data_IF_506581006270
#
_entry.id   IF_506581006270
#
_cell.length_a   1.000
_cell.length_b   1.000
_cell.length_c   1.000
_cell.angle_alpha   90.00
_cell.angle_beta   90.00
_cell.angle_gamma   90.00
#
_symmetry.space_group_name_H-M   'P 1'
#
loop_
_entity.id
_entity.type
_entity.pdbx_description
1 polymer ?
#
# COMPACT_ATOMS: atom_id res chain seq x y z
N UNK A 1 3.92 9.65 -3.38
CA UNK A 1 5.01 9.82 -4.27
C UNK A 1 6.47 9.35 -3.60
N UNK A 2 6.65 7.67 -3.81
CA UNK A 2 7.61 7.18 -3.20
C UNK A 2 9.12 8.11 -3.81
N UNK A 3 9.96 8.15 -2.44
CA UNK A 3 11.11 8.98 -2.33
C UNK A 3 12.34 8.92 -3.07
N UNK A 4 11.99 8.59 -4.47
CA UNK A 4 13.56 8.60 -5.23
C UNK A 4 14.27 9.56 -4.99
N UNK A 5 15.70 9.70 -4.27
CA UNK A 5 16.34 11.29 -4.65
C UNK A 5 17.74 10.61 -5.63
N UNK A 6 18.15 11.53 -6.46
CA UNK A 6 18.86 11.99 -7.04
C UNK A 6 18.90 12.06 -8.95
N UNK A 7 19.89 11.28 -9.56
CA UNK A 7 19.08 11.49 -11.19
C UNK A 7 18.65 10.23 -11.39
N UNK A 8 17.53 10.57 -12.59
CA UNK A 8 16.79 9.50 -13.06
C UNK A 8 17.72 8.68 -13.67
N UNK A 9 18.77 8.95 -14.82
CA UNK A 9 19.56 8.08 -15.48
C UNK A 9 20.51 6.82 -14.29
N UNK A 10 20.34 7.52 -13.30
CA UNK A 10 21.58 6.62 -12.15
C UNK A 10 21.66 5.31 -12.81
N UNK A 11 22.95 4.49 -12.71
CA UNK A 11 23.23 2.89 -12.62
C UNK A 11 22.66 2.33 -11.70
N UNK A 12 23.33 3.03 -10.39
CA UNK A 12 22.68 2.53 -9.26
C UNK A 12 21.73 3.41 -8.58
N UNK A 13 21.57 2.36 -7.12
CA UNK A 13 20.18 2.97 -6.20
C UNK A 13 21.06 2.53 -5.36
N UNK A 14 20.99 2.86 -3.94
CA UNK A 14 20.91 2.59 -2.45
C UNK A 14 19.85 2.65 -1.87
N UNK A 15 19.22 1.85 -0.82
CA UNK A 15 18.21 2.23 0.06
C UNK A 15 18.45 2.17 1.53
N UNK A 16 17.65 3.04 1.90
CA UNK A 16 17.90 3.87 3.25
C UNK A 16 16.72 4.10 3.71
N UNK A 17 16.69 3.59 4.74
CA UNK A 17 15.47 3.29 5.81
C UNK A 17 15.44 4.93 6.60
N UNK A 18 14.65 5.92 6.76
CA UNK A 18 14.60 6.77 7.71
C UNK A 18 13.88 6.85 8.36
N UNK A 19 14.48 5.92 9.72
CA UNK A 19 14.02 5.33 10.96
C UNK A 19 12.67 5.61 11.65
N UNK A 20 11.68 6.58 10.69
CA UNK A 20 10.69 6.94 11.18
C UNK A 20 9.59 6.13 11.05
N UNK A 21 9.31 5.24 11.86
CA UNK A 21 8.13 4.29 12.16
C UNK A 21 7.31 4.91 12.44
N UNK A 22 5.76 4.93 11.57
CA UNK A 22 4.58 6.07 11.97
C UNK A 22 4.98 7.53 11.86
N UNK A 23 5.83 8.04 11.18
CA UNK A 23 6.48 9.25 10.99
C UNK A 23 6.99 9.84 12.97
N UNK A 24 7.14 8.96 13.69
CA UNK A 24 7.26 9.31 14.56
C UNK A 24 9.03 9.38 14.77
N UNK A 25 9.79 10.35 15.41
CA UNK A 25 11.34 10.48 15.05
C UNK A 25 12.21 9.70 16.30
N UNK A 26 11.36 9.39 16.63
CA UNK A 26 12.23 8.40 17.77
C UNK A 26 12.12 6.82 17.17
N UNK A 27 13.10 6.35 16.86
CA UNK A 27 13.03 4.36 16.64
C UNK A 27 12.65 4.07 17.70
N UNK A 28 11.75 3.41 18.09
CA UNK A 28 11.35 2.30 19.01
C UNK A 28 12.75 1.22 19.03
N UNK A 29 13.29 1.02 17.95
CA UNK A 29 14.11 0.00 18.07
C UNK A 29 15.43 0.85 17.97
N UNK A 30 16.30 0.46 19.19
CA UNK A 30 17.81 1.05 18.87
C UNK A 30 18.59 0.73 17.48
N UNK A 31 17.80 -0.24 16.79
CA UNK A 31 19.12 -0.63 15.51
C UNK A 31 18.01 -1.53 15.09
N UNK A 32 18.60 -1.86 13.41
CA UNK A 32 17.27 -3.38 12.81
C UNK A 32 18.08 -4.27 12.58
N UNK A 33 19.39 -4.20 13.36
CA UNK A 33 20.46 -5.90 13.11
C UNK A 33 19.89 -6.51 13.81
N UNK A 34 19.06 -6.51 14.67
CA UNK A 34 18.50 -7.92 15.35
C UNK A 34 17.19 -8.00 15.21
N UNK A 35 16.31 -7.54 14.63
CA UNK A 35 15.01 -7.46 13.93
C UNK A 35 14.30 -8.28 12.43
N UNK A 36 13.43 -8.52 12.88
CA UNK A 36 12.93 -9.79 11.49
C UNK A 36 12.26 -8.78 10.82
N UNK A 37 11.74 -8.67 9.50
CA UNK A 37 12.00 -8.05 8.18
C UNK A 37 11.35 -8.52 7.17
N UNK A 38 9.90 -8.16 7.05
CA UNK A 38 9.15 -8.78 5.74
C UNK A 38 9.20 -7.45 4.53
N UNK A 39 10.09 -7.81 3.18
CA UNK A 39 9.81 -7.21 2.26
C UNK A 39 8.67 -7.68 1.51
N UNK A 40 7.92 -6.80 1.18
CA UNK A 40 6.60 -6.84 0.13
C UNK A 40 7.31 -6.65 -1.22
N UNK A 41 6.74 -7.92 -2.00
CA UNK A 41 7.21 -7.75 -3.88
C UNK A 41 6.12 -7.77 -4.26
N UNK A 42 5.70 -6.48 -4.65
CA UNK A 42 3.76 -6.34 -5.97
C UNK A 42 5.28 -7.14 -7.31
N UNK A 43 4.73 -8.31 -7.84
CA UNK A 43 4.96 -8.47 -8.98
C UNK A 43 4.67 -7.53 -10.05
N UNK A 44 3.58 -6.69 -9.71
CA UNK A 44 3.51 -5.98 -11.19
C UNK A 44 3.00 -4.20 -10.28
N UNK A 45 2.97 -3.27 -11.12
CA UNK A 45 2.61 -1.89 -10.92
C UNK A 45 3.68 -1.46 -10.08
N UNK A 46 4.48 -1.92 -9.52
CA UNK A 46 5.37 -1.22 -8.81
C UNK A 46 6.94 -1.50 -9.04
N UNK A 47 7.34 -0.45 -9.96
CA UNK A 47 9.07 -0.53 -10.14
C UNK A 47 10.10 -0.56 -9.25
N UNK A 48 9.67 -0.12 -8.16
CA UNK A 48 10.90 0.04 -6.88
C UNK A 48 10.55 -1.79 -6.44
N UNK A 49 9.68 -2.18 -6.69
CA UNK A 49 10.32 -4.13 -6.25
C UNK A 49 10.58 -4.46 -7.30
N UNK A 50 11.41 -4.75 -8.51
CA UNK A 50 11.90 -4.76 -9.46
C UNK A 50 13.38 -4.30 -9.80
N UNK A 51 14.50 -4.61 -10.46
CA UNK A 51 15.47 -4.85 -11.00
C UNK A 51 16.81 -3.69 -9.46
N UNK A 52 17.06 -2.12 -10.45
CA UNK A 52 18.47 -2.05 -9.57
C UNK A 52 17.52 -1.57 -8.11
N UNK A 53 16.28 -1.71 -8.09
CA UNK A 53 15.67 -0.73 -6.87
C UNK A 53 15.77 -2.25 -5.37
N UNK A 54 15.10 -3.68 -6.39
CA UNK A 54 15.25 -4.44 -5.61
C UNK A 54 16.55 -4.86 -5.07
N UNK A 55 17.52 -4.36 -6.17
CA UNK A 55 18.99 -5.11 -5.68
C UNK A 55 19.32 -4.05 -4.62
N UNK A 56 19.55 -2.60 -4.69
CA UNK A 56 19.31 -2.19 -3.25
C UNK A 56 18.60 -2.15 -1.86
N UNK A 57 17.46 -2.99 -1.83
CA UNK A 57 16.82 -3.77 -0.95
C UNK A 57 17.37 -5.21 -0.64
N UNK A 58 17.81 -5.83 -1.28
CA UNK A 58 18.52 -7.49 -1.18
C UNK A 58 20.02 -6.73 -0.15
N UNK A 59 20.35 -5.57 -0.87
CA UNK A 59 22.03 -4.96 -0.27
C UNK A 59 22.04 -4.74 1.06
N UNK A 60 21.18 -4.42 1.12
CA UNK A 60 20.42 -3.12 2.18
C UNK A 60 20.37 -4.40 3.45
N UNK A 61 19.44 -5.75 3.06
CA UNK A 61 18.87 -6.47 3.77
C UNK A 61 20.20 -7.24 4.65
N UNK A 62 20.91 -7.72 3.41
CA UNK A 62 22.52 -8.65 3.73
C UNK A 62 23.49 -7.57 4.31
N UNK A 63 23.40 -5.82 4.40
CA UNK A 63 24.46 -5.46 4.94
C UNK A 63 23.78 -4.88 6.77
N UNK A 64 22.56 -5.44 6.69
CA UNK A 64 21.91 -5.11 8.14
C UNK A 64 22.20 -6.24 8.84
N UNK A 65 21.48 -7.28 8.24
CA UNK A 65 21.47 -8.57 9.01
C UNK A 65 22.58 -9.57 8.73
N UNK A 66 23.72 -9.73 7.78
CA UNK A 66 24.29 -10.70 7.93
C UNK A 66 25.42 -10.89 9.11
N UNK A 67 25.96 -12.10 9.28
CA UNK A 67 26.59 -12.46 10.26
C UNK A 67 27.82 -11.82 10.52
N UNK A 68 28.74 -10.98 11.45
CA UNK A 68 29.51 -10.39 11.26
C UNK A 68 31.05 -10.85 11.59
N UNK A 69 32.24 -10.62 10.61
CA UNK A 69 33.70 -11.34 10.32
C UNK A 69 34.05 -11.66 11.83
N UNK A 70 33.30 -11.39 13.31
CA UNK A 70 34.18 -11.56 14.48
C UNK A 70 33.26 -12.79 15.12
N UNK A 71 32.68 -13.58 14.35
CA UNK A 71 31.88 -14.66 14.69
C UNK A 71 30.14 -14.02 15.19
N UNK A 72 30.11 -12.56 15.63
CA UNK A 72 28.86 -12.82 15.88
C UNK A 72 28.08 -13.22 14.76
N UNK A 73 26.89 -13.57 15.70
CA UNK A 73 25.66 -14.23 14.57
C UNK A 73 24.86 -13.30 15.02
N UNK A 74 24.09 -12.38 13.65
CA UNK A 74 23.01 -11.61 13.63
C UNK A 74 21.64 -12.47 13.79
N UNK A 75 21.22 -12.00 14.94
CA UNK A 75 19.52 -12.44 15.21
C UNK A 75 18.15 -11.84 13.95
N UNK A 76 18.73 -10.83 13.63
CA UNK A 76 17.80 -10.61 12.27
C UNK A 76 17.94 -11.21 11.27
N UNK A 77 16.99 -10.81 10.44
CA UNK A 77 16.48 -11.71 9.41
C UNK A 77 15.19 -10.74 8.46
N UNK A 78 15.65 -11.33 7.03
CA UNK A 78 14.93 -10.48 5.96
C UNK A 78 14.37 -11.78 5.22
N UNK A 79 12.90 -11.50 5.47
CA UNK A 79 11.72 -12.36 4.19
C UNK A 79 11.73 -11.21 3.06
N UNK A 80 12.07 -11.70 1.85
CA UNK A 80 11.35 -11.15 0.65
C UNK A 80 10.85 -12.04 0.32
N UNK A 81 8.98 -11.64 -0.08
CA UNK A 81 7.53 -11.78 -0.40
C UNK A 81 7.27 -11.50 -1.56
N UNK A 82 7.67 -12.70 -2.50
CA UNK A 82 6.80 -12.45 -3.77
C UNK A 82 5.23 -12.64 -3.50
N UNK A 83 4.55 -11.63 -3.99
CA UNK A 83 3.13 -11.40 -3.98
C UNK A 83 2.91 -11.76 -4.78
N UNK A 84 2.68 -13.44 -5.29
CA UNK A 84 2.28 -13.65 -6.47
C UNK A 84 0.96 -13.85 -6.71
N UNK A 85 0.51 -15.50 -6.02
CA UNK A 85 -0.46 -16.11 -6.18
C UNK A 85 -1.74 -15.27 -5.77
N UNK A 86 -1.73 -14.61 -4.74
CA UNK A 86 -2.75 -13.29 -4.41
C UNK A 86 -3.04 -12.12 -5.54
N UNK A 87 -2.15 -12.02 -6.17
CA UNK A 87 -2.51 -10.93 -7.92
C UNK A 87 -3.65 -12.00 -8.14
N UNK A 88 -4.16 -13.00 -7.95
CA UNK A 88 -5.19 -13.69 -8.88
C UNK A 88 -6.21 -12.50 -8.47
N UNK A 89 -6.93 -12.46 -7.84
CA UNK A 89 -7.89 -11.36 -7.69
C UNK A 89 -7.90 -10.25 -8.97
N UNK A 90 -6.84 -9.96 -9.06
CA UNK A 90 -6.65 -8.71 -9.98
C UNK A 90 -6.59 -9.47 -11.95
N UNK A 91 -6.75 -10.37 -11.61
CA UNK A 91 -7.05 -11.23 -13.16
C UNK A 91 -8.10 -10.96 -13.23
N UNK A 92 -9.30 -11.23 -11.95
CA UNK A 92 -10.84 -11.78 -12.36
C UNK A 92 -11.28 -10.60 -13.36
N UNK A 93 -12.63 -11.26 -14.10
CA UNK A 93 -13.28 -10.52 -14.91
C UNK A 93 -14.45 -10.44 -14.54
N UNK A 94 -15.06 -9.41 -15.34
CA UNK A 94 -17.16 -9.54 -15.14
C UNK A 94 -17.25 -10.18 -16.16
N UNK A 95 -18.46 -11.02 -15.85
CA UNK A 95 -19.10 -11.10 -14.55
C UNK A 95 -17.80 -12.18 -13.69
N UNK A 96 -17.89 -12.23 -12.14
CA UNK A 96 -17.37 -13.05 -11.39
C UNK A 96 -16.98 -14.47 -11.53
N UNK A 97 -18.29 -14.79 -12.62
CA UNK A 97 -18.43 -16.39 -12.57
C UNK A 97 -17.57 -16.68 -13.81
N UNK A 98 -16.86 -15.71 -14.30
CA UNK A 98 -16.37 -16.72 -16.12
C UNK A 98 -15.48 -17.02 -15.96
N UNK A 99 -14.44 -17.37 -14.73
CA UNK A 99 -12.98 -17.85 -14.64
C UNK A 99 -12.78 -18.69 -13.87
N UNK A 100 -12.53 -19.55 -13.49
CA UNK A 100 -12.64 -20.46 -12.15
C UNK A 100 -11.16 -19.81 -11.77
N UNK A 101 -11.24 -20.03 -10.24
CA UNK A 101 -10.30 -19.61 -9.33
C UNK A 101 -8.47 -20.35 -9.69
N UNK A 102 -9.11 -22.09 -10.12
CA UNK A 102 -7.51 -22.22 -10.04
C UNK A 102 -6.53 -22.11 -10.78
N UNK A 103 -7.70 -21.29 -12.25
CA UNK A 103 -6.72 -21.16 -13.19
C UNK A 103 -6.52 -19.76 -13.41
N UNK A 104 -7.09 -19.21 -12.47
CA UNK A 104 -6.71 -17.35 -12.11
C UNK A 104 -5.34 -17.31 -11.12
N UNK A 105 -5.05 -18.80 -10.26
CA UNK A 105 -4.35 -18.25 -9.32
C UNK A 105 -2.62 -19.38 -10.26
N UNK A 106 -3.45 -20.49 -10.89
CA UNK A 106 -2.00 -21.22 -11.93
C UNK A 106 -1.65 -19.42 -12.44
N UNK A 107 -2.79 -18.92 -13.48
CA UNK A 107 -1.68 -17.61 -14.24
C UNK A 107 -0.87 -16.56 -13.33
N UNK A 108 -1.30 -16.43 -11.80
CA UNK A 108 -0.71 -15.38 -10.96
C UNK A 108 0.44 -16.39 -10.85
N UNK A 109 0.72 -17.49 -10.44
CA UNK A 109 2.15 -18.58 -10.37
C UNK A 109 2.73 -18.04 -11.13
N UNK A 110 2.60 -17.99 -12.69
CA UNK A 110 3.19 -18.22 -13.70
C UNK A 110 3.85 -16.58 -13.83
N UNK A 111 3.02 -15.80 -13.50
CA UNK A 111 3.50 -14.41 -13.38
C UNK A 111 4.69 -14.05 -12.51
N UNK A 112 4.64 -14.81 -11.01
CA UNK A 112 5.88 -15.36 -10.24
C UNK A 112 6.49 -15.60 -10.62
N UNK A 113 6.48 -16.38 -11.47
CA UNK A 113 7.72 -16.99 -11.74
C UNK A 113 8.45 -16.35 -13.16
N UNK A 114 8.01 -15.57 -13.62
CA UNK A 114 8.38 -14.43 -14.64
C UNK A 114 8.87 -13.67 -14.24
N UNK A 115 8.36 -13.12 -13.06
CA UNK A 115 8.92 -12.14 -12.02
C UNK A 115 10.36 -12.07 -11.39
N UNK A 116 10.27 -13.50 -10.67
CA UNK A 116 11.14 -13.85 -10.09
C UNK A 116 12.85 -14.39 -11.18
N UNK A 117 12.68 -14.95 -12.35
CA UNK A 117 13.73 -14.85 -13.59
C UNK A 117 14.40 -13.64 -13.77
N UNK A 118 13.32 -13.04 -13.90
CA UNK A 118 13.47 -11.26 -14.53
C UNK A 118 14.35 -10.61 -13.24
N UNK A 119 14.50 -11.36 -11.89
CA UNK A 119 15.02 -10.46 -11.19
C UNK A 119 16.21 -11.35 -9.76
N UNK A 120 16.31 -12.44 -11.35
CA UNK A 120 17.33 -13.45 -10.26
C UNK A 120 18.48 -12.93 -10.32
N UNK A 121 19.37 -12.00 -10.58
CA UNK A 121 20.46 -11.72 -10.93
C UNK A 121 20.38 -10.47 -9.07
N UNK A 122 19.70 -9.82 -8.71
CA UNK A 122 19.39 -9.24 -7.48
C UNK A 122 19.45 -10.06 -5.91
N UNK A 123 18.84 -11.21 -6.64
CA UNK A 123 19.35 -11.71 -5.15
C UNK A 123 20.22 -12.77 -5.06
N UNK A 124 21.22 -13.09 -6.49
CA UNK A 124 22.37 -14.07 -6.11
C UNK A 124 23.46 -13.03 -6.08
N UNK A 125 23.11 -12.05 -6.90
CA UNK A 125 24.68 -11.11 -6.44
C UNK A 125 25.10 -10.88 -4.95
N UNK A 126 24.49 -10.94 -4.05
CA UNK A 126 25.27 -10.64 -2.30
C UNK A 126 26.39 -12.00 -2.01
N UNK A 127 25.32 -12.97 -3.14
CA UNK A 127 25.68 -15.02 -2.82
C UNK A 127 26.88 -14.90 -3.79
N UNK A 128 27.54 -13.75 -4.19
CA UNK A 128 28.88 -13.60 -5.82
C UNK A 128 28.53 -14.51 -6.62
N UNK A 129 27.53 -14.82 -7.31
CA UNK A 129 26.51 -15.60 -7.90
C UNK A 129 26.01 -14.54 -9.59
N UNK A 130 26.06 -14.63 -10.81
CA UNK A 130 25.25 -14.27 -12.11
C UNK A 130 23.78 -15.66 -12.01
N UNK A 131 23.25 -14.93 -12.99
CA UNK A 131 22.39 -15.62 -13.58
C UNK A 131 22.09 -16.79 -14.37
N UNK A 132 24.02 -16.18 -15.02
CA UNK A 132 23.83 -17.28 -16.21
C UNK A 132 24.90 -18.63 -15.47
N UNK A 133 25.76 -18.30 -14.44
CA UNK A 133 26.83 -19.44 -13.65
C UNK A 133 25.27 -19.90 -13.03
N UNK A 134 24.33 -19.50 -12.19
CA UNK A 134 22.88 -20.09 -11.66
C UNK A 134 22.59 -21.07 -12.78
N UNK A 135 22.22 -20.42 -14.16
CA UNK A 135 20.96 -21.59 -14.34
C UNK A 135 21.70 -22.57 -14.98
N UNK A 136 22.96 -22.54 -15.24
CA UNK A 136 23.76 -23.76 -15.63
C UNK A 136 23.72 -25.07 -14.81
N UNK A 137 23.56 -25.21 -13.91
CA UNK A 137 22.75 -25.85 -12.27
C UNK A 137 21.40 -26.46 -12.67
N UNK A 138 20.84 -25.24 -12.67
CA UNK A 138 19.37 -25.02 -12.32
C UNK A 138 18.64 -24.50 -12.92
N UNK A 139 18.51 -25.01 -14.08
CA UNK A 139 17.75 -24.61 -15.31
C UNK A 139 16.34 -25.44 -15.22
N UNK A 140 16.56 -26.94 -15.04
CA UNK A 140 15.70 -27.56 -14.96
C UNK A 140 15.02 -27.47 -13.98
N UNK A 141 15.11 -27.08 -12.83
CA UNK A 141 14.05 -27.08 -11.27
C UNK A 141 13.65 -25.90 -11.62
N UNK A 142 12.15 -26.31 -11.01
CA UNK A 142 10.99 -25.57 -10.66
C UNK A 142 11.70 -24.10 -9.77
N UNK A 143 10.47 -23.35 -10.02
CA UNK A 143 11.64 -21.68 -8.92
C UNK A 143 11.41 -21.73 -7.72
N UNK A 144 10.56 -22.73 -7.16
CA UNK A 144 10.71 -23.09 -5.64
C UNK A 144 11.87 -23.85 -5.17
N UNK A 145 12.28 -24.62 -6.13
CA UNK A 145 13.51 -25.47 -5.97
C UNK A 145 14.45 -24.40 -6.30
N UNK A 146 14.63 -23.77 -7.34
CA UNK A 146 15.64 -22.77 -6.87
C UNK A 146 15.74 -21.94 -5.61
N UNK A 147 14.47 -20.96 -5.41
CA UNK A 147 14.17 -20.74 -4.42
C UNK A 147 14.80 -21.11 -2.72
N UNK A 148 14.73 -22.46 -3.01
CA UNK A 148 15.01 -23.30 -1.83
C UNK A 148 16.49 -23.46 -1.95
N UNK A 149 16.84 -23.23 -3.04
CA UNK A 149 18.54 -23.50 -3.39
C UNK A 149 19.29 -22.44 -2.81
N UNK A 150 18.67 -21.10 -3.21
CA UNK A 150 19.43 -19.27 -2.99
C UNK A 150 18.80 -19.62 -1.19
N UNK A 151 17.86 -19.65 -0.72
CA UNK A 151 18.06 -19.32 0.95
C UNK A 151 18.71 -20.45 1.52
N UNK A 152 18.78 -21.62 1.50
CA UNK A 152 20.04 -22.14 1.34
C UNK A 152 21.23 -21.86 1.45
N UNK A 153 22.08 -21.12 0.03
CA UNK A 153 23.13 -20.81 0.34
C UNK A 153 22.95 -19.23 0.92
N UNK A 154 21.95 -18.69 0.81
CA UNK A 154 22.14 -17.29 2.01
C UNK A 154 21.94 -17.69 3.62
N UNK A 155 21.60 -18.77 3.98
CA UNK A 155 22.12 -19.16 5.05
C UNK A 155 23.44 -19.88 5.52
N UNK A 156 24.22 -20.61 4.63
CA UNK A 156 25.06 -21.18 4.54
C UNK A 156 26.36 -19.95 4.60
N UNK A 157 25.93 -19.21 3.88
CA UNK A 157 26.94 -17.81 3.60
C UNK A 157 26.83 -16.78 5.01
N UNK A 158 25.69 -17.03 5.90
CA UNK A 158 25.58 -16.29 6.83
C UNK A 158 24.97 -14.38 6.57
N UNK A 159 24.08 -14.42 4.76
CA UNK A 159 24.09 -13.22 4.77
C UNK A 159 22.43 -13.24 5.22
N UNK A 160 21.33 -14.38 5.89
CA UNK A 160 20.49 -13.78 6.97
C UNK A 160 19.14 -13.58 6.09
N UNK A 161 18.79 -13.83 5.12
CA UNK A 161 17.99 -13.32 3.87
C UNK A 161 16.93 -14.71 3.31
N UNK A 162 16.26 -14.66 2.99
CA UNK A 162 15.66 -15.59 2.18
C UNK A 162 14.48 -15.11 1.27
N UNK A 163 13.78 -15.80 0.81
CA UNK A 163 12.73 -15.36 -0.41
C UNK A 163 11.43 -16.66 -0.16
N UNK A 164 10.37 -16.13 -0.31
CA UNK A 164 9.17 -16.93 -0.35
C UNK A 164 8.23 -16.62 -1.16
N UNK A 165 7.33 -17.26 -1.57
CA UNK A 165 5.98 -17.02 -2.41
C UNK A 165 4.79 -17.17 -1.79
N UNK A 166 3.77 -16.64 -1.90
CA UNK A 166 2.98 -16.27 -1.45
C UNK A 166 2.34 -17.18 -0.37
N UNK A 167 2.52 -18.71 -1.47
CA UNK A 167 1.43 -19.61 -0.90
C UNK A 167 2.15 -20.72 0.23
N UNK A 168 3.31 -19.86 0.00
CA UNK A 168 4.52 -20.79 1.12
C UNK A 168 4.20 -20.12 2.33
N UNK A 169 3.99 -18.53 2.27
CA UNK A 169 3.85 -18.00 3.17
C UNK A 169 2.60 -18.23 4.09
N UNK A 170 1.82 -18.43 3.37
CA UNK A 170 -0.01 -18.02 4.11
C UNK A 170 0.14 -19.78 5.01
N UNK A 171 0.55 -20.53 4.32
CA UNK A 171 0.79 -21.81 4.85
C UNK A 171 1.94 -22.29 6.45
N UNK A 172 2.29 -20.96 6.62
CA UNK A 172 2.87 -21.10 7.89
C UNK A 172 2.38 -21.30 8.88
N UNK A 173 2.52 -21.89 9.70
CA UNK A 173 1.78 -21.93 11.29
C UNK A 173 0.22 -22.14 11.07
N UNK A 174 -0.17 -23.29 10.15
CA UNK A 174 -1.62 -22.99 9.41
C UNK A 174 -2.41 -21.89 9.34
N UNK A 175 -1.56 -20.66 9.49
CA UNK A 175 -2.61 -19.62 8.45
C UNK A 175 -3.56 -19.78 7.84
N UNK A 176 -3.21 -19.98 6.82
CA UNK A 176 -4.17 -20.44 5.92
C UNK A 176 -5.62 -20.58 6.06
N UNK A 177 -6.05 -21.60 7.02
CA UNK A 177 -7.13 -21.71 7.57
C UNK A 177 -7.94 -20.65 8.49
N UNK A 178 -6.78 -20.36 9.74
CA UNK A 178 -7.31 -18.60 10.08
C UNK A 178 -7.38 -18.07 9.43
N UNK A 179 -6.83 -17.61 8.23
CA UNK A 179 -6.66 -16.25 7.46
C UNK A 179 -8.64 -16.61 6.69
N UNK A 180 -8.81 -17.98 6.31
CA UNK A 180 -10.11 -18.21 5.66
C UNK A 180 -11.18 -17.76 6.98
N UNK A 181 -10.83 -17.90 8.02
CA UNK A 181 -12.07 -17.61 9.22
C UNK A 181 -12.08 -16.07 9.20
N UNK A 182 -10.57 -15.58 9.31
CA UNK A 182 -10.83 -13.82 9.56
C UNK A 182 -11.16 -13.39 8.18
N UNK A 183 -11.27 -13.54 7.05
CA UNK A 183 -12.08 -13.22 5.31
C UNK A 183 -13.56 -12.40 5.99
N UNK A 184 -14.40 -13.04 6.43
CA UNK A 184 -15.76 -12.51 7.12
C UNK A 184 -15.86 -11.82 8.00
N UNK A 185 -14.96 -11.47 8.51
CA UNK A 185 -14.91 -10.52 9.26
C UNK A 185 -14.83 -9.30 9.05
N UNK A 186 -14.19 -9.17 7.60
CA UNK A 186 -14.37 -7.83 7.27
C UNK A 186 -15.57 -7.41 6.36
N UNK A 187 -16.76 -7.66 6.69
CA UNK A 187 -18.01 -7.47 6.56
C UNK A 187 -18.81 -7.51 7.57
N UNK A 188 -18.26 -7.73 8.15
CA UNK A 188 -19.54 -7.65 9.49
C UNK A 188 -18.77 -6.69 11.05
N UNK A 189 -17.30 -6.79 10.89
CA UNK A 189 -17.18 -5.75 11.98
C UNK A 189 -16.73 -4.72 11.41
N UNK A 190 -17.65 -3.48 11.41
CA UNK A 190 -17.87 -1.95 11.48
C UNK A 190 -16.14 -1.16 11.36
N UNK A 191 -15.08 -1.34 11.92
CA UNK A 191 -14.09 -0.55 11.61
C UNK A 191 -13.33 -1.26 10.90
N UNK A 192 -13.04 -2.12 10.63
CA UNK A 192 -12.47 -3.14 9.60
C UNK A 192 -13.01 -3.11 8.07
N UNK A 193 -14.23 -3.46 7.85
CA UNK A 193 -15.04 -3.01 6.79
C UNK A 193 -14.87 -1.47 6.34
N UNK A 194 -15.26 -0.42 7.15
CA UNK A 194 -14.91 0.66 6.38
C UNK A 194 -13.19 1.60 6.38
N UNK A 195 -12.64 0.73 6.92
CA UNK A 195 -11.01 0.48 6.31
C UNK A 195 -10.37 -0.14 5.16
N UNK A 196 -11.70 -1.21 4.76
CA UNK A 196 -11.29 -2.07 3.61
C UNK A 196 -12.34 -0.76 2.42
N UNK A 197 -13.46 0.06 2.73
CA UNK A 197 -13.99 0.70 1.54
C UNK A 197 -13.53 1.34 1.76
N UNK A 198 -12.30 2.54 2.13
CA UNK A 198 -11.79 3.73 2.11
C UNK A 198 -10.57 3.28 1.31
N UNK A 199 -10.02 2.25 1.21
CA UNK A 199 -8.73 1.73 0.70
C UNK A 199 -9.26 1.53 -0.97
N UNK A 200 -10.23 0.57 -0.74
CA UNK A 200 -10.49 -0.07 -1.96
C UNK A 200 -11.29 1.47 -2.91
N UNK A 201 -12.13 2.29 -2.49
CA UNK A 201 -12.12 3.56 -3.19
C UNK A 201 -10.82 4.26 -3.86
N UNK A 202 -10.45 4.35 -3.16
CA UNK A 202 -8.72 5.09 -3.02
C UNK A 202 -8.11 3.68 -4.65
N UNK A 203 -8.51 2.66 -4.33
CA UNK A 203 -7.90 2.48 -5.57
C UNK A 203 -8.47 2.30 -7.01
N UNK A 204 -10.20 2.72 -6.69
CA UNK A 204 -11.14 2.36 -8.09
C UNK A 204 -10.73 3.75 -8.31
N UNK A 205 -10.39 5.18 -8.01
CA UNK A 205 -10.18 6.28 -8.39
C UNK A 205 -8.87 6.52 -8.93
N UNK A 206 -7.89 5.96 -8.68
CA UNK A 206 -7.03 5.47 -9.36
C UNK A 206 -6.69 5.15 -10.40
N UNK A 207 -7.72 3.87 -10.56
CA UNK A 207 -7.65 3.07 -12.13
C UNK A 207 -8.56 3.44 -12.94
N UNK A 208 -9.22 4.20 -12.41
CA UNK A 208 -10.65 4.95 -13.52
C UNK A 208 -10.26 5.14 -15.16
N UNK A 209 -10.74 4.22 -15.81
CA UNK A 209 -11.58 4.96 -17.15
C UNK A 209 -12.83 5.37 -16.88
N UNK A 210 -13.50 6.35 -17.29
CA UNK A 210 -14.20 6.79 -17.04
C UNK A 210 -15.94 6.01 -17.30
N UNK A 211 -15.67 4.81 -17.16
CA UNK A 211 -16.86 3.56 -17.38
C UNK A 211 -17.50 3.04 -16.16
N UNK A 212 -18.82 3.25 -16.02
CA UNK A 212 -19.06 2.14 -14.99
C UNK A 212 -19.39 0.81 -14.38
N UNK A 213 -18.69 0.08 -15.58
CA UNK A 213 -18.72 -1.51 -15.50
C UNK A 213 -16.76 -1.23 -15.40
N UNK A 214 -15.73 -0.62 -15.20
CA UNK A 214 -14.33 -0.51 -14.77
C UNK A 214 -14.44 0.01 -13.51
N UNK A 215 -14.85 0.65 -12.94
CA UNK A 215 -15.40 0.99 -11.39
C UNK A 215 -15.73 -0.45 -10.94
N UNK A 216 -16.92 -0.75 -11.40
CA UNK A 216 -17.44 -2.49 -10.71
C UNK A 216 -16.66 -3.29 -10.76
N UNK A 217 -15.23 -3.36 -11.99
CA UNK A 217 -14.31 -4.49 -11.66
C UNK A 217 -13.43 -3.95 -10.92
N UNK A 218 -13.03 -3.33 -10.61
CA UNK A 218 -12.18 -2.63 -10.11
C UNK A 218 -12.10 -2.58 -8.33
N UNK A 219 -13.81 -2.10 -8.01
CA UNK A 219 -14.06 -2.46 -6.53
C UNK A 219 -13.98 -4.12 -6.24
N UNK A 220 -14.56 -4.96 -7.02
CA UNK A 220 -14.68 -5.92 -7.31
C UNK A 220 -13.12 -6.89 -6.97
N UNK A 221 -12.47 -6.35 -7.93
CA UNK A 221 -11.03 -6.76 -7.72
C UNK A 221 -10.17 -6.71 -6.18
N UNK A 222 -10.34 -5.04 -5.83
CA UNK A 222 -9.91 -4.55 -4.69
C UNK A 222 -10.17 -5.45 -3.35
N UNK A 223 -11.66 -4.93 -3.51
CA UNK A 223 -12.54 -6.23 -2.11
C UNK A 223 -11.79 -7.38 -1.80
N UNK A 224 -11.74 -7.90 -2.64
CA UNK A 224 -11.37 -9.46 -1.90
C UNK A 224 -10.14 -9.31 -1.97
N UNK A 225 -8.87 -8.89 -3.26
CA UNK A 225 -7.45 -9.06 -2.81
C UNK A 225 -7.46 -8.12 -1.68
N UNK A 226 -7.99 -7.20 -0.90
CA UNK A 226 -7.06 -6.18 0.46
C UNK A 226 -7.95 -7.62 1.33
N UNK A 227 -9.21 -7.77 1.72
CA UNK A 227 -9.41 -9.07 2.36
C UNK A 227 -8.61 -9.79 2.98
N UNK A 228 -7.81 -10.74 1.94
CA UNK A 228 -7.26 -11.69 2.03
C UNK A 228 -5.86 -11.10 2.38
N UNK A 229 -5.56 -10.54 1.55
CA UNK A 229 -3.84 -9.69 1.55
C UNK A 229 -3.62 -8.92 3.72
N UNK A 230 -4.64 -8.52 4.15
CA UNK A 230 -4.40 -7.79 5.42
C UNK A 230 -4.47 -8.65 6.26
N UNK A 231 -5.12 -9.84 6.70
CA UNK A 231 -4.80 -10.74 7.53
C UNK A 231 -3.22 -11.63 7.78
N UNK A 232 -2.70 -11.70 5.82
CA UNK A 232 -2.04 -12.60 5.44
C UNK A 232 -0.69 -11.38 6.02
N UNK A 233 -0.51 -10.45 5.39
CA UNK A 233 0.47 -9.85 5.74
C UNK A 233 0.30 -9.43 7.35
N UNK A 234 -0.68 -8.23 8.36
CA UNK A 234 -0.70 -7.76 9.27
C UNK A 234 -0.76 -8.78 10.75
N UNK A 235 -1.53 -9.76 10.35
CA UNK A 235 -1.85 -10.52 11.56
C UNK A 235 -0.61 -11.92 11.37
N UNK A 236 -0.74 -12.22 10.35
CA UNK A 236 0.54 -13.60 9.78
C UNK A 236 1.76 -12.97 10.73
N UNK A 237 2.30 -11.98 9.70
CA UNK A 237 3.28 -11.17 10.43
C UNK A 237 3.92 -11.16 11.46
N UNK A 238 2.80 -10.43 12.30
CA UNK A 238 2.61 -10.50 13.99
C UNK A 238 2.78 -11.66 14.47
N UNK A 239 1.78 -12.66 14.47
CA UNK A 239 2.02 -13.79 14.54
C UNK A 239 3.33 -14.77 14.67
N UNK A 240 4.45 -14.77 13.52
CA UNK A 240 5.26 -14.85 13.16
C UNK A 240 6.58 -14.03 14.18
N UNK A 241 6.17 -13.14 14.74
CA UNK A 241 6.84 -12.42 15.50
C UNK A 241 7.92 -10.95 14.35
N UNK A 242 7.29 -10.72 13.01
CA UNK A 242 8.04 -9.82 12.25
C UNK A 242 8.00 -8.28 13.04
N UNK A 243 9.12 -7.41 13.14
CA UNK A 243 9.22 -6.19 13.90
C UNK A 243 8.46 -5.36 12.46
N UNK A 244 9.15 -5.71 11.35
CA UNK A 244 8.93 -4.63 10.25
C UNK A 244 8.15 -5.53 9.32
N UNK A 245 7.13 -4.52 8.26
CA UNK A 245 7.05 -5.06 7.19
C UNK A 245 7.28 -3.66 6.01
N UNK A 246 8.67 -4.15 5.23
CA UNK A 246 8.79 -3.05 4.92
C UNK A 246 8.39 -3.18 2.56
N UNK A 247 8.04 -1.89 2.48
CA UNK A 247 7.24 -1.78 1.16
C UNK A 247 7.55 -0.25 0.72
N UNK A 248 7.69 -0.42 -0.69
CA UNK A 248 7.75 1.22 -1.41
C UNK A 248 6.72 1.58 -2.08
N UNK A 249 5.52 2.31 -0.59
CA UNK A 249 4.59 2.81 -0.75
C UNK A 249 3.79 3.40 1.11
N UNK A 250 3.04 4.41 1.18
CA UNK A 250 2.33 4.16 2.20
C UNK A 250 1.87 3.00 2.69
N UNK A 251 1.58 3.23 3.88
CA UNK A 251 0.72 2.03 4.73
C UNK A 251 -1.31 2.26 4.40
N UNK A 252 -1.80 1.09 3.97
CA UNK A 252 -3.06 1.44 3.95
C UNK A 252 -3.33 1.46 5.07
N UNK A 253 -5.12 2.02 5.50
CA UNK A 253 -5.80 2.27 6.55
C UNK A 253 -6.23 0.81 6.64
N UNK A 254 -6.41 0.17 5.74
CA UNK A 254 -6.79 -1.31 6.06
C UNK A 254 -5.58 -2.43 7.34
N UNK A 255 -4.33 -1.69 6.95
CA UNK A 255 -3.15 -2.57 6.89
C UNK A 255 -3.46 -2.23 9.04
N UNK A 256 -3.51 -0.95 8.92
CA UNK A 256 -3.53 -0.42 10.37
C UNK A 256 -4.73 -1.03 11.17
N UNK A 257 -5.78 -0.68 10.62
CA UNK A 257 -7.18 -1.47 11.37
C UNK A 257 -6.81 -2.98 11.69
N UNK A 258 -6.26 -4.08 11.23
CA UNK A 258 -5.80 -5.31 10.76
C UNK A 258 -5.41 -5.23 11.96
N UNK A 259 -3.96 -4.57 11.90
CA UNK A 259 -3.00 -5.10 13.01
C UNK A 259 -3.66 -4.36 14.63
N UNK A 260 -5.02 -2.98 14.44
CA UNK A 260 -5.18 -3.11 15.98
C UNK A 260 -6.06 -3.86 16.37
N UNK A 261 -7.25 -4.62 15.59
CA UNK A 261 -8.21 -5.82 16.04
C UNK A 261 -7.34 -6.97 16.07
N UNK A 262 -6.65 -7.37 15.19
CA UNK A 262 -5.99 -8.64 16.04
C UNK A 262 -4.58 -9.13 16.38
N UNK A 263 -3.75 -8.02 16.38
CA UNK A 263 -2.55 -8.21 17.43
C UNK A 263 -3.11 -7.18 18.37
N UNK A 264 -3.15 -7.96 19.93
CA UNK A 264 -3.42 -7.36 21.05
C UNK A 264 -2.56 -7.51 21.85
N UNK A 265 -2.64 -6.69 22.73
CA UNK A 265 -1.96 -7.14 23.94
C UNK A 265 -1.70 -8.22 25.12
N UNK A 266 -0.93 -8.78 25.70
CA UNK A 266 -1.29 -9.92 26.56
C UNK A 266 -2.03 -9.35 28.03
N UNK A 267 -3.07 -9.79 28.02
CA UNK A 267 -4.04 -9.44 29.61
C UNK A 267 -2.90 -10.86 30.48
N UNK A 268 -2.87 -9.93 31.76
CA UNK A 268 -2.06 -10.47 32.70
C UNK A 268 -2.87 -10.45 33.92
N UNK A 269 -3.41 -11.30 34.62
CA UNK A 269 -4.08 -11.14 35.82
C UNK A 269 -3.53 -10.43 36.85
N UNK A 270 -4.22 -9.72 37.56
CA UNK A 270 -3.58 -8.33 37.98
C UNK A 270 -4.67 -8.28 39.71
N UNK A 271 -3.73 -7.91 40.55
CA UNK A 271 -4.50 -7.84 41.65
C UNK A 271 -4.91 -6.32 42.50
N UNK A 272 -6.27 -5.83 42.16
CA UNK A 272 -6.79 -4.49 43.09
C UNK A 272 -7.31 -4.97 43.99
N UNK A 273 -7.52 -3.89 45.14
CA UNK A 273 -7.95 -3.71 46.80
C UNK A 273 -8.06 -5.45 47.01
N UNK A 274 -6.54 -6.12 47.15
CA UNK A 274 -6.47 -7.58 47.49
C UNK A 274 -7.67 -8.70 46.85
N UNK A 275 -8.28 -8.30 45.64
CA UNK A 275 -9.02 -9.23 45.06
C UNK A 275 -8.42 -9.21 43.57
N UNK A 276 -8.37 -10.78 42.78
CA UNK A 276 -6.98 -11.19 41.61
C UNK A 276 -8.80 -10.93 40.48
N UNK A 277 -8.17 -9.90 40.28
CA UNK A 277 -9.44 -9.75 38.83
C UNK A 277 -8.90 -10.45 37.14
N UNK A 278 -9.48 -11.35 36.88
CA UNK A 278 -9.56 -11.95 35.74
C UNK A 278 -9.52 -11.33 34.75
N UNK A 279 -8.92 -10.94 33.49
CA UNK A 279 -8.96 -9.95 32.56
C UNK A 279 -9.32 -10.72 31.31
N UNK A 280 -11.41 -11.17 31.34
CA UNK A 280 -11.87 -11.17 30.76
C UNK A 280 -12.02 -10.54 29.13
N UNK A 281 -10.87 -11.36 28.37
CA UNK A 281 -10.24 -10.69 27.23
C UNK A 281 -11.64 -10.88 26.07
N UNK A 282 -12.29 -9.26 25.71
CA UNK A 282 -13.28 -9.20 24.78
C UNK A 282 -13.22 -9.40 23.30
N UNK A 283 -11.62 -9.39 23.28
CA UNK A 283 -11.20 -9.85 21.78
C UNK A 283 -11.48 -10.79 21.05
N UNK A 284 -11.87 -10.73 19.70
CA UNK A 284 -11.88 -11.80 19.00
C UNK A 284 -11.02 -13.02 19.34
N UNK A 285 -12.00 -14.22 19.51
CA UNK A 285 -10.92 -15.50 19.19
C UNK A 285 -10.16 -16.00 18.68
N UNK A 286 -9.92 -15.29 16.95
CA UNK A 286 -8.98 -14.81 15.84
C UNK A 286 -7.88 -14.17 16.67
N UNK A 287 -7.51 -13.32 17.57
CA UNK A 287 -6.46 -12.44 17.78
C UNK A 287 -5.59 -12.98 18.62
N UNK A 288 -4.35 -12.73 18.51
CA UNK A 288 -3.05 -13.33 18.72
C UNK A 288 -2.38 -12.23 19.90
N UNK A 289 -2.48 -13.23 20.91
CA UNK A 289 -1.98 -11.79 22.21
C UNK A 289 -0.58 -11.91 22.36
N UNK A 290 0.02 -10.81 22.49
CA UNK A 290 1.56 -10.70 22.53
C UNK A 290 1.99 -9.50 23.27
N UNK A 291 3.07 -9.82 23.64
CA UNK A 291 4.10 -8.76 25.24
C UNK A 291 3.76 -7.68 24.71
N UNK A 292 3.72 -6.96 22.92
CA UNK A 292 3.68 -5.65 23.01
C UNK A 292 4.04 -5.65 21.51
N UNK A 293 2.73 -5.59 20.95
CA UNK A 293 1.76 -5.46 19.86
C UNK A 293 2.57 -4.21 18.90
N UNK A 294 3.16 -3.54 19.57
CA UNK A 294 3.91 -1.70 19.12
C UNK A 294 5.23 -1.95 18.61
N UNK A 295 5.78 -3.50 18.70
CA UNK A 295 7.11 -3.85 18.44
C UNK A 295 6.64 -5.03 16.97
N UNK A 296 5.72 -4.89 16.74
CA UNK A 296 5.65 -6.06 15.28
C UNK A 296 4.88 -5.47 14.41
N UNK A 297 5.26 -5.77 13.05
CA UNK A 297 4.53 -5.62 11.44
C UNK A 297 4.58 -3.88 11.80
N UNK A 298 5.95 -3.55 11.88
CA UNK A 298 5.72 -1.54 12.11
C UNK A 298 5.76 -1.63 10.75
N UNK A 299 5.35 -0.12 9.68
CA UNK A 299 5.50 0.26 8.20
C UNK A 299 6.69 0.59 8.12
N UNK A 300 7.52 0.15 7.32
CA UNK A 300 8.84 1.08 7.03
C UNK A 300 8.34 1.18 4.97
N UNK A 301 8.46 2.72 4.92
CA UNK A 301 8.74 3.19 3.67
C UNK A 301 10.20 3.17 3.37
N UNK A 302 11.01 2.07 2.05
CA UNK A 302 12.17 2.53 1.84
C UNK A 302 12.31 4.07 1.26
N UNK A 303 13.47 4.84 1.42
CA UNK A 303 13.91 5.58 0.27
C UNK A 303 15.23 5.41 -0.45
N UNK A 304 15.22 5.44 -2.39
CA UNK A 304 15.88 5.29 -2.97
C UNK A 304 16.90 6.51 -3.51
N UNK A 305 18.14 6.17 -3.10
CA UNK A 305 19.25 7.37 -3.46
C UNK A 305 20.05 6.87 -4.41
N UNK A 306 19.76 7.18 -5.81
CA UNK A 306 20.70 7.32 -7.05
C UNK A 306 21.84 8.15 -6.96
N UNK A 307 22.98 7.25 -7.35
CA UNK A 307 24.24 8.25 -7.38
C UNK A 307 24.64 7.36 -9.14
N UNK A 308 25.80 8.56 -9.49
CA UNK A 308 26.54 7.92 -10.39
C UNK A 308 27.81 7.60 -9.71
N UNK A 309 28.76 6.75 -9.95
CA UNK A 309 29.59 6.60 -9.62
C UNK A 309 30.42 7.95 -10.30
N UNK A 310 31.67 8.40 -10.02
CA UNK A 310 32.24 9.79 -10.53
C UNK A 310 32.56 9.23 -12.01
N UNK A 311 32.69 10.01 -13.01
CA UNK A 311 33.45 9.55 -14.42
C UNK A 311 34.43 9.66 -14.36
N UNK A 312 35.56 8.62 -13.69
CA UNK A 312 36.77 8.44 -13.89
C UNK A 312 37.67 9.20 -12.58
N UNK A 313 38.44 8.30 -11.92
CA UNK A 313 39.45 7.95 -11.71
C UNK A 313 39.97 6.61 -12.84
N UNK A 314 40.71 6.65 -13.73
CA UNK A 314 41.00 5.52 -14.41
C UNK A 314 42.63 5.32 -13.47
N UNK A 315 43.06 4.37 -12.88
CA UNK A 315 43.79 4.11 -12.00
C UNK A 315 44.41 3.10 -12.84
N UNK A 316 45.53 3.12 -14.20
CA UNK A 316 46.05 2.25 -14.79
C UNK A 316 47.01 1.18 -14.82
N UNK A 317 46.62 0.75 -13.82
CA UNK A 317 47.71 -0.96 -13.41
C UNK A 317 46.70 -1.40 -12.12
N UNK A 318 46.67 -2.52 -12.14
CA UNK A 318 46.48 -3.39 -10.86
C UNK A 318 46.12 -3.25 -9.38
N UNK A 319 44.86 -3.73 -9.32
CA UNK A 319 44.13 -4.67 -8.10
C UNK A 319 43.40 -5.29 -8.18
N UNK A 320 43.46 -6.50 -7.41
CA UNK A 320 42.74 -7.72 -7.97
C UNK A 320 41.18 -8.03 -7.45
N UNK A 321 40.26 -7.94 -8.27
CA UNK A 321 39.16 -8.79 -7.54
C UNK A 321 37.92 -8.02 -6.90
N UNK A 322 37.14 -7.17 -7.28
CA UNK A 322 35.66 -7.11 -6.48
C UNK A 322 34.95 -6.80 -8.22
N UNK A 323 34.49 -7.32 -8.95
CA UNK A 323 33.82 -6.94 -10.48
C UNK A 323 32.52 -6.57 -9.69
N UNK A 324 31.82 -5.02 -9.73
CA UNK A 324 31.12 -3.86 -10.00
C UNK A 324 30.71 -4.40 -11.53
N UNK A 325 29.50 -5.49 -11.48
CA UNK A 325 29.04 -5.60 -12.58
C UNK A 325 27.86 -4.57 -13.28
N UNK A 326 28.38 -3.51 -14.05
CA UNK A 326 27.22 -3.06 -14.60
C UNK A 326 25.88 -4.21 -15.70
N UNK A 327 25.13 -4.23 -15.43
CA UNK A 327 23.80 -4.87 -15.99
C UNK A 327 24.02 -3.94 -17.28
N UNK A 328 23.61 -5.42 -18.52
CA UNK A 328 23.76 -5.08 -20.05
C UNK A 328 22.09 -4.33 -20.19
N UNK A 329 22.32 -3.46 -20.41
CA UNK A 329 20.84 -2.47 -21.24
C UNK A 329 19.84 -3.67 -22.31
N UNK A 330 18.99 -4.27 -21.98
CA UNK A 330 18.17 -4.89 -23.47
C UNK A 330 17.61 -3.62 -23.54
N UNK A 331 17.82 -3.79 -25.16
CA UNK A 331 17.16 -2.81 -25.82
C UNK A 331 15.44 -3.18 -26.10
N UNK A 332 14.87 -1.86 -25.74
CA UNK A 332 13.39 -2.33 -25.87
C UNK A 332 13.19 -2.29 -27.57
N UNK A 333 12.44 -3.65 -27.48
CA UNK A 333 11.94 -3.61 -29.59
C UNK A 333 11.11 -3.02 -29.08
N UNK A 334 10.56 -2.12 -29.97
CA UNK A 334 9.35 -1.79 -30.27
C UNK A 334 8.55 -2.15 -31.76
N UNK A 335 7.62 -2.76 -31.64
CA UNK A 335 6.99 -2.95 -32.95
C UNK A 335 6.13 -4.07 -33.19
N UNK A 336 4.64 -4.27 -32.54
CA UNK A 336 3.81 -5.20 -32.96
C UNK A 336 2.47 -4.32 -34.10
N UNK A 337 2.58 -4.62 -35.09
CA UNK A 337 1.94 -4.34 -36.34
C UNK A 337 0.71 -4.80 -36.56
N UNK A 338 -0.55 -3.64 -36.07
CA UNK A 338 -2.27 -3.90 -36.12
C UNK A 338 -2.32 -4.85 -37.67
N UNK A 339 -2.68 -5.99 -37.62
CA UNK A 339 -3.39 -6.40 -38.68
C UNK A 339 -4.74 -6.68 -38.91
N UNK A 340 -5.18 -5.71 -39.65
CA UNK A 340 -6.81 -5.60 -39.94
C UNK A 340 -6.84 -6.86 -41.13
N UNK A 341 -8.31 -7.67 -41.41
CA UNK A 341 -8.78 -8.14 -41.68
C UNK A 341 -9.78 -9.18 -41.71
N UNK A 342 -10.98 -8.01 -42.09
CA UNK A 342 -12.28 -8.68 -43.12
C UNK A 342 -13.24 -9.83 -42.56
N UNK A 343 -14.34 -9.02 -41.66
CA UNK A 343 -15.29 -8.96 -42.99
C UNK A 343 -16.84 -10.16 -42.69
N UNK A 344 -17.66 -9.85 -42.44
CA UNK A 344 -18.89 -10.61 -42.55
C UNK A 344 -19.97 -9.96 -41.88
N UNK A 345 -20.68 -9.39 -42.73
CA UNK A 345 -22.17 -8.76 -42.44
C UNK A 345 -22.90 -9.92 -42.14
N UNK A 346 -24.00 -9.70 -41.19
CA UNK A 346 -25.38 -10.42 -41.08
C UNK A 346 -26.58 -9.42 -40.96
N UNK A 347 -27.63 -8.76 -41.44
CA UNK A 347 -28.64 -8.08 -40.85
C UNK A 347 -29.55 -8.41 -40.18
N UNK A 348 -30.24 -8.74 -39.40
CA UNK A 348 -31.61 -7.88 -39.63
C UNK A 348 -32.39 -7.98 -37.78
N UNK A 349 -33.62 -6.98 -37.56
CA UNK A 349 -33.98 -6.47 -36.06
C UNK A 349 -35.37 -7.42 -36.07
N UNK A 350 -35.54 -7.15 -35.25
CA UNK A 350 -36.86 -7.62 -34.02
C UNK A 350 -37.36 -6.54 -32.60
N UNK A 351 -38.16 -5.64 -33.23
CA UNK A 351 -39.59 -5.29 -33.30
C UNK A 351 -40.24 -5.96 -31.62
N UNK A 352 -40.16 -4.84 -30.94
CA UNK A 352 -41.50 -4.62 -29.93
C UNK A 352 -42.34 -5.71 -28.77
N UNK A 353 -42.09 -5.47 -27.51
CA UNK A 353 -43.18 -5.38 -26.64
C UNK A 353 -43.30 -4.64 -25.55
N UNK A 354 -44.04 -3.31 -25.50
CA UNK A 354 -44.72 -2.79 -24.43
C UNK A 354 -44.92 -3.74 -23.51
N UNK A 355 -45.01 -3.95 -21.86
CA UNK A 355 -46.66 -3.60 -21.05
C UNK A 355 -46.38 -2.45 -19.82
N UNK A 356 -47.91 -1.85 -20.00
CA UNK A 356 -47.59 -1.35 -18.74
C UNK A 356 -47.91 -1.81 -16.90
N UNK A 357 -47.58 -0.66 -16.44
CA UNK A 357 -48.45 -0.38 -14.96
C UNK A 357 -49.29 -1.21 -14.23
N UNK A 358 -48.37 -1.11 -12.87
CA UNK A 358 -49.71 -1.29 -11.41
C UNK A 358 -49.04 -0.31 -10.26
N UNK A 359 -48.92 0.63 -10.53
CA UNK A 359 -50.38 2.04 -9.28
C UNK A 359 -49.60 1.74 -7.74
N UNK A 360 -49.17 3.09 -7.67
CA UNK A 360 -49.40 3.89 -6.26
C UNK A 360 -50.84 3.87 -5.37
N UNK A 361 -50.42 3.27 -4.32
CA UNK A 361 -51.33 4.37 -3.00
C UNK A 361 -50.38 4.30 -2.05
N UNK A 362 -50.69 5.67 -1.54
CA UNK A 362 -49.94 6.24 -0.14
C UNK A 362 -51.21 6.66 1.17
N UNK A 363 -50.40 6.42 2.31
CA UNK A 363 -50.42 7.43 3.10
C UNK A 363 -50.07 6.72 4.96
N UNK A 364 -49.09 7.42 5.26
CA UNK A 364 -49.33 8.68 5.96
C UNK A 364 -49.39 8.51 7.41
N UNK A 365 -48.46 8.68 8.50
CA UNK A 365 -48.50 10.06 9.26
C UNK A 365 -46.82 9.85 10.25
N UNK A 366 -46.26 11.00 10.43
CA UNK A 366 -45.79 11.50 11.40
C UNK A 366 -44.21 11.24 12.11
N UNK A 367 -43.40 11.90 12.35
CA UNK A 367 -42.23 12.39 13.29
C UNK A 367 -41.41 11.77 13.56
N UNK A 368 -40.16 11.43 13.19
CA UNK A 368 -38.93 11.16 13.69
C UNK A 368 -37.91 12.15 12.80
N UNK A 369 -37.51 13.29 13.05
CA UNK A 369 -36.22 13.89 12.14
C UNK A 369 -35.11 13.46 12.52
N UNK A 370 -34.29 12.18 12.25
CA UNK A 370 -33.81 11.63 12.43
C UNK A 370 -32.53 12.02 11.31
N UNK A 371 -31.61 13.17 11.24
CA UNK A 371 -30.76 13.02 10.14
C UNK A 371 -29.70 11.88 9.56
N UNK A 372 -30.25 10.82 8.52
CA UNK A 372 -30.25 9.69 7.89
C UNK A 372 -28.34 10.40 8.04
N UNK A 373 -27.64 9.34 8.11
CA UNK A 373 -25.73 9.17 8.24
C UNK A 373 -25.76 9.69 6.44
N UNK A 374 -26.76 9.36 5.83
CA UNK A 374 -26.60 9.74 4.11
C UNK A 374 -26.56 11.10 4.04
N UNK A 375 -27.24 12.03 4.66
CA UNK A 375 -27.19 13.53 4.63
C UNK A 375 -25.93 14.72 5.36
N UNK A 376 -25.70 13.50 6.01
CA UNK A 376 -24.33 13.99 6.80
C UNK A 376 -23.24 13.69 5.87
N UNK A 377 -23.67 12.83 5.23
CA UNK A 377 -22.19 12.38 4.11
C UNK A 377 -21.82 12.97 2.85
N UNK A 378 -23.22 13.66 2.76
CA UNK A 378 -23.13 14.31 1.44
C UNK A 378 -22.63 15.80 1.63
N UNK A 379 -23.19 15.93 2.97
CA UNK A 379 -22.73 17.51 3.55
C UNK A 379 -20.74 18.01 3.84
N UNK A 380 -20.49 16.38 4.40
CA UNK A 380 -18.81 16.59 4.51
C UNK A 380 -17.97 16.38 2.87
N UNK A 381 -18.91 15.53 2.31
CA UNK A 381 -17.99 15.75 0.63
C UNK A 381 -18.37 16.86 0.02
N UNK A 382 -19.19 17.44 0.09
CA UNK A 382 -19.62 18.91 -0.38
C UNK A 382 -18.13 19.29 0.33
N UNK A 383 -18.24 19.55 1.50
CA UNK A 383 -17.21 20.41 2.24
C UNK A 383 -15.94 20.27 1.73
N UNK A 384 -15.44 18.87 1.62
CA UNK A 384 -14.74 18.44 1.30
C UNK A 384 -13.80 19.05 -0.38
N UNK A 385 -14.40 18.63 -0.84
CA UNK A 385 -14.73 18.86 -2.39
C UNK A 385 -14.68 20.24 -2.54
N UNK A 386 -15.47 21.18 -2.14
CA UNK A 386 -15.15 22.90 -1.76
C UNK A 386 -13.77 23.22 -1.11
N UNK A 387 -13.25 22.67 -0.30
CA UNK A 387 -11.77 22.72 0.12
C UNK A 387 -10.96 22.59 -1.02
N UNK A 388 -10.86 21.11 -2.05
CA UNK A 388 -9.91 21.11 -2.81
C UNK A 388 -9.89 21.95 -3.95
N UNK A 389 -11.33 22.99 -4.42
CA UNK A 389 -11.31 23.17 -5.36
C UNK A 389 -11.18 24.54 -4.90
N UNK A 390 -11.05 25.01 -3.91
CA UNK A 390 -10.64 26.38 -3.46
C UNK A 390 -9.10 26.39 -3.09
N UNK A 391 -8.37 25.19 -2.73
CA UNK A 391 -7.09 25.25 -2.75
C UNK A 391 -6.51 24.93 -4.39
N UNK A 392 -6.80 24.31 -5.09
CA UNK A 392 -6.46 24.46 -6.29
C UNK A 392 -6.64 25.65 -7.43
N UNK A 393 -7.56 26.78 -6.59
CA UNK A 393 -8.21 28.17 -7.49
C UNK A 393 -6.71 28.11 -8.03
N UNK A 394 -6.77 29.25 -9.28
CA UNK A 394 -4.89 29.65 -9.83
C UNK A 394 -4.87 30.99 -9.18
N UNK A 395 -5.54 31.63 -8.46
CA UNK A 395 -5.62 33.22 -7.47
C UNK A 395 -5.18 32.74 -6.35
N UNK A 396 -5.55 31.64 -5.67
CA UNK A 396 -5.28 31.26 -4.42
C UNK A 396 -3.81 30.95 -4.30
N UNK A 397 -3.39 29.77 -5.20
CA UNK A 397 -2.38 29.56 -5.42
C UNK A 397 -1.24 30.72 -6.17
N UNK A 398 -1.37 31.50 -6.53
CA UNK A 398 -0.69 32.46 -6.86
C UNK A 398 -0.11 33.78 -5.37
N UNK A 399 -1.34 34.16 -5.02
CA UNK A 399 -1.76 34.70 -3.38
C UNK A 399 -0.73 34.05 -2.41
N UNK A 400 -0.72 32.92 -2.79
CA UNK A 400 0.23 32.19 -1.79
C UNK A 400 1.87 32.01 -2.10
N UNK A 401 2.02 32.78 -3.44
CA UNK A 401 3.59 32.73 -4.17
C UNK A 401 3.92 33.76 -3.81
N UNK A 402 3.12 35.12 -3.81
CA UNK A 402 3.37 36.50 -3.92
C UNK A 402 3.05 37.29 -2.50
N UNK A 403 2.97 36.71 -1.62
CA UNK A 403 2.23 37.31 -0.67
C UNK A 403 3.18 37.46 0.45
N UNK A 404 3.17 38.97 1.83
CA UNK A 404 3.84 39.00 2.33
C UNK A 404 4.04 37.77 3.91
N UNK A 405 4.80 37.31 3.88
CA UNK A 405 5.54 36.18 4.77
C UNK A 405 4.35 36.37 6.48
N UNK A 406 3.22 36.27 6.39
CA UNK A 406 2.21 35.86 7.47
C UNK A 406 2.48 34.14 7.18
N UNK A 407 3.08 33.29 8.36
CA UNK A 407 2.54 32.02 8.88
C UNK A 407 1.61 31.82 8.25
N UNK A 408 1.36 30.80 7.12
CA UNK A 408 0.08 29.63 6.67
C UNK A 408 -0.44 29.26 8.33
N UNK A 409 0.37 28.71 9.76
CA UNK A 409 -0.08 28.67 10.36
C UNK A 409 -1.36 29.15 11.27
N UNK A 410 -1.07 29.99 11.27
CA UNK A 410 -1.68 31.14 12.15
C UNK A 410 -3.33 30.96 11.73
N UNK A 411 -3.17 31.23 10.04
CA UNK A 411 -4.97 31.55 9.64
C UNK A 411 -5.66 30.55 9.53
N UNK A 412 -4.58 29.18 9.60
CA UNK A 412 -5.37 27.30 9.56
C UNK A 412 -5.45 26.70 11.31
N UNK A 413 -4.80 27.90 12.21
CA UNK A 413 -5.37 27.83 13.42
C UNK A 413 -6.25 28.70 13.92
N UNK A 414 -6.97 29.73 13.47
CA UNK A 414 -7.85 30.90 13.71
C UNK A 414 -9.14 29.34 13.13
N UNK A 415 -9.02 29.19 11.82
CA UNK A 415 -9.95 28.87 11.44
C UNK A 415 -10.40 27.93 11.77
N UNK A 416 -9.39 27.04 11.90
CA UNK A 416 -10.03 25.78 12.86
C UNK A 416 -10.74 25.70 14.47
N UNK A 417 -10.21 26.68 15.00
CA UNK A 417 -10.56 27.32 16.15
C UNK A 417 -11.88 27.60 16.22
N UNK A 418 -12.27 28.32 15.16
CA UNK A 418 -13.68 28.73 14.90
C UNK A 418 -14.56 27.73 14.38
N UNK A 419 -14.15 27.31 13.63
CA UNK A 419 -14.85 25.90 13.23
C UNK A 419 -15.15 24.93 14.96
N UNK A 420 -14.44 24.55 15.68
CA UNK A 420 -14.83 23.88 17.11
C UNK A 420 -15.18 24.70 17.56
N UNK A 421 -15.43 26.02 17.87
CA UNK A 421 -16.39 26.54 18.50
C UNK A 421 -17.59 26.64 18.26
N UNK A 422 -17.77 26.69 16.61
CA UNK A 422 -19.08 26.68 16.00
C UNK A 422 -20.00 24.94 16.40
N UNK A 423 -18.86 24.18 16.12
CA UNK A 423 -19.30 22.92 16.50
C UNK A 423 -20.08 22.72 17.86
N UNK A 424 -19.05 23.17 19.30
CA UNK A 424 -19.05 23.11 20.27
C UNK A 424 -20.28 23.78 20.74
N UNK A 425 -20.80 24.88 20.04
CA UNK A 425 -22.02 25.81 20.36
C UNK A 425 -23.18 25.33 20.90
N UNK A 426 -24.30 25.54 21.17
CA UNK A 426 -25.54 25.15 21.66
C UNK A 426 -26.84 25.84 20.59
N UNK A 427 -25.80 25.86 19.34
CA UNK A 427 -26.65 26.40 18.40
C UNK A 427 -27.66 24.80 17.63
N UNK A 428 -28.54 25.03 16.98
CA UNK A 428 -29.12 24.05 16.43
C UNK A 428 -28.14 23.02 15.05
N UNK A 429 -27.67 22.25 14.89
CA UNK A 429 -26.87 20.95 13.78
C UNK A 429 -27.23 22.28 12.40
N UNK A 430 -28.37 22.67 12.21
CA UNK A 430 -28.65 23.43 11.02
C UNK A 430 -27.87 24.43 10.63
N UNK A 431 -28.26 25.59 12.16
CA UNK A 431 -27.39 26.63 12.28
C UNK A 431 -26.25 26.43 11.95
N UNK A 432 -25.62 26.04 12.62
CA UNK A 432 -23.52 25.35 13.01
C UNK A 432 -23.37 25.24 10.94
N UNK A 433 -23.74 24.51 10.86
CA UNK A 433 -23.78 24.08 8.56
C UNK A 433 -23.92 25.46 8.38
N UNK A 434 -24.71 26.33 8.22
CA UNK A 434 -25.23 27.40 7.43
C UNK A 434 -24.32 28.50 7.88
N UNK A 435 -23.70 28.51 8.99
CA UNK A 435 -22.50 29.78 9.18
C UNK A 435 -21.23 29.22 8.56
N UNK A 436 -21.11 27.70 8.94
CA UNK A 436 -19.32 27.28 8.24
C UNK A 436 -20.07 27.61 6.78
N UNK A 437 -20.27 27.23 6.26
CA UNK A 437 -20.72 27.72 4.69
C UNK A 437 -21.17 29.14 4.61
N UNK A 438 -21.52 30.30 5.13
CA UNK A 438 -21.51 31.48 5.15
C UNK A 438 -20.05 31.79 5.27
N UNK A 439 -19.14 31.54 6.45
CA UNK A 439 -17.43 31.89 6.55
C UNK A 439 -16.72 31.11 5.05
N UNK A 440 -17.09 30.38 4.64
CA UNK A 440 -16.02 29.67 3.70
C UNK A 440 -16.90 30.39 2.03
N UNK A 441 -18.14 30.60 1.56
CA UNK A 441 -18.59 31.45 1.14
C UNK A 441 -18.26 33.04 1.05
N UNK A 442 -17.68 33.73 2.00
CA UNK A 442 -16.82 34.47 2.51
C UNK A 442 -15.86 34.88 1.95
N UNK A 443 -14.89 33.73 2.40
CA UNK A 443 -13.68 33.59 1.43
C UNK A 443 -13.57 33.40 0.28
N UNK A 444 -14.13 32.87 0.32
CA UNK A 444 -14.28 32.62 -1.18
C UNK A 444 -14.96 33.93 -2.35
N UNK A 445 -15.40 34.43 -1.58
CA UNK A 445 -15.73 36.18 -2.74
C UNK A 445 -14.61 37.03 -2.21
N UNK A 446 -13.38 36.67 -1.70
CA UNK A 446 -12.36 37.57 -2.01
C UNK A 446 -12.05 38.56 -3.29
N UNK A 447 -13.10 39.02 -4.05
CA UNK A 447 -13.09 39.72 -5.33
C UNK A 447 -12.26 40.83 -4.90
N UNK A 448 -10.98 40.58 -5.75
CA UNK A 448 -10.28 41.95 -6.41
C UNK A 448 -10.55 43.20 -5.80
N UNK A 449 -9.74 43.96 -4.90
CA UNK A 449 -9.40 45.51 -5.04
C UNK A 449 -9.15 46.08 -6.27
N UNK A 450 -8.84 45.90 -7.20
CA UNK A 450 -8.22 46.61 -8.38
C UNK A 450 -8.32 47.24 -9.32
N UNK A 451 -9.71 46.97 -9.34
CA UNK A 451 -10.87 47.66 -10.28
C UNK A 451 -11.05 48.83 -10.45
N UNK A 452 -10.57 49.83 -9.19
CA UNK A 452 -10.98 50.93 -8.85
C UNK A 452 -10.04 52.44 -9.42
N UNK A 453 -8.94 52.72 -9.67
CA UNK A 453 -8.09 53.05 -10.18
C UNK A 453 -7.47 52.87 -11.65
N UNK A 454 -8.43 53.52 -12.64
CA UNK A 454 -8.00 54.39 -14.13
C UNK A 454 -9.47 54.64 -14.78
N UNK A 455 -9.52 55.78 -14.21
CA UNK A 455 -10.07 57.28 -14.92
C UNK A 455 -9.61 58.85 -14.57
N UNK A 456 -8.68 59.19 -14.70
CA UNK A 456 -8.41 60.33 -14.82
C UNK A 456 -7.14 60.58 -15.28
N UNK A 457 -7.45 60.96 -16.76
CA UNK A 457 -6.01 61.71 -17.75
C UNK A 457 -6.62 62.12 -18.74
#
# INVERSE_FOLDING_TARGET
MSKVKGPKDSVFSSAIFEGKANGTVKSRFPSLTDTKDLVLLSIKGNEQCEGKYLGALVQYAVDTHQNKPDGVTSKGKTTFLIADEIYWHNLRSLPPEAESEEELKRQALAMGEAYFKANLDQFLAPLGLNSIEFSSSNADKSVDEQIAFINKLALDMGKNFEIMRWHTWISQDNAEEKIQEMIPLYKTTDGLRAAIDTDVDSFVMRHRDDTAASQELWRHRSVNYLTEENPSIMWLGGSLGYNFIIYPGKILSSFEETKKYFLVKDHKPYIRDGQSISDDCAHSSLSTHVADPNKLVNWLEPTFVNYNPPKGDRDPSKEKGHAFFTVPETKKSSRHKQLQGLSSESDQPMSMMEHNNTSSAASSSQDDVILSSASCKLIISSMIEGFNLALNHPEITQFLQDGPQTTYPALVVIFQNMTKQILNSALDPIEKVDIVKSLLESCLHIENPSAKYKTSL
#
